data_IF_129049331116
#
_entry.id   IF_129049331116
#
_cell.length_a   1.000
_cell.length_b   1.000
_cell.length_c   1.000
_cell.angle_alpha   90.00
_cell.angle_beta   90.00
_cell.angle_gamma   90.00
#
_symmetry.space_group_name_H-M   'P 1'
#
loop_
_entity.id
_entity.type
_entity.pdbx_description
1 polymer ?
#
# COMPACT_ATOMS: atom_id res chain seq x y z
N UNK A 1 -4.26 -17.67 -1.34
CA UNK A 1 -2.56 -17.67 -0.91
C UNK A 1 -2.08 -18.65 -1.16
N UNK A 2 -1.50 -19.29 -2.30
CA UNK A 2 -0.61 -20.56 -2.49
C UNK A 2 0.68 -20.37 -1.16
N UNK A 3 0.34 -21.01 -0.23
CA UNK A 3 1.44 -21.28 0.71
C UNK A 3 2.06 -22.54 0.95
N UNK A 4 3.12 -22.28 0.53
CA UNK A 4 4.17 -23.61 0.35
C UNK A 4 4.62 -24.20 1.74
N UNK A 5 4.85 -25.07 1.85
CA UNK A 5 5.29 -25.75 3.38
C UNK A 5 6.84 -26.40 2.20
N UNK A 6 7.95 -25.56 2.82
CA UNK A 6 9.47 -26.33 2.37
C UNK A 6 10.16 -27.40 3.42
N UNK A 7 10.34 -28.39 3.07
CA UNK A 7 10.84 -29.79 3.77
C UNK A 7 12.31 -30.02 3.64
N UNK A 8 12.93 -30.01 4.26
CA UNK A 8 14.20 -30.77 4.27
C UNK A 8 14.54 -31.38 4.91
N UNK A 9 15.19 -32.57 4.64
CA UNK A 9 15.50 -33.88 5.38
C UNK A 9 17.03 -33.87 5.49
N UNK A 10 17.94 -34.17 6.84
CA UNK A 10 19.20 -34.08 6.68
C UNK A 10 19.58 -35.46 7.25
N UNK A 11 20.97 -36.13 7.35
CA UNK A 11 21.35 -36.74 7.80
C UNK A 11 22.40 -36.16 8.94
N UNK A 12 22.18 -37.05 10.11
CA UNK A 12 23.06 -36.30 11.17
C UNK A 12 24.13 -37.56 11.62
N UNK A 13 25.52 -37.06 11.27
CA UNK A 13 26.38 -38.19 12.18
C UNK A 13 27.25 -37.56 12.81
N UNK A 14 27.34 -37.41 14.06
CA UNK A 14 27.59 -36.66 14.73
C UNK A 14 27.27 -35.34 15.13
N UNK A 15 28.42 -34.30 15.44
CA UNK A 15 28.07 -33.13 15.69
C UNK A 15 27.85 -32.19 14.10
N UNK A 16 27.68 -33.51 12.78
CA UNK A 16 27.27 -32.91 11.59
C UNK A 16 26.53 -33.06 10.77
N UNK A 17 25.71 -32.43 10.03
CA UNK A 17 24.51 -32.36 9.75
C UNK A 17 24.66 -31.88 7.96
N UNK A 18 24.06 -33.45 6.78
CA UNK A 18 24.00 -32.90 5.72
C UNK A 18 23.26 -33.50 5.79
N UNK A 19 22.53 -32.46 4.22
CA UNK A 19 20.84 -32.40 3.58
C UNK A 19 21.32 -33.63 2.88
N UNK A 20 20.45 -34.41 3.01
CA UNK A 20 19.69 -35.39 2.26
C UNK A 20 18.80 -34.80 0.80
N UNK A 21 18.07 -34.16 0.91
CA UNK A 21 17.23 -33.63 -0.28
C UNK A 21 15.94 -32.42 0.93
N UNK A 22 15.23 -31.91 -0.64
CA UNK A 22 14.46 -30.96 0.17
C UNK A 22 13.18 -30.85 -0.58
N UNK A 23 12.26 -30.94 -0.18
CA UNK A 23 10.54 -30.67 -1.43
C UNK A 23 9.91 -29.99 -0.82
N UNK A 24 8.87 -29.54 -1.74
CA UNK A 24 8.08 -28.36 -1.03
C UNK A 24 6.53 -29.21 -1.37
N UNK A 25 5.72 -29.03 -0.84
CA UNK A 25 4.42 -29.26 -0.05
C UNK A 25 3.53 -28.16 -0.14
N UNK A 26 2.18 -28.33 -0.97
CA UNK A 26 1.26 -27.63 -1.20
C UNK A 26 0.49 -28.03 -0.12
N UNK A 27 -0.64 -27.89 1.26
CA UNK A 27 -1.53 -28.19 1.41
C UNK A 27 -2.57 -28.30 1.29
N UNK A 28 -3.26 -28.97 1.33
CA UNK A 28 -5.07 -28.82 1.28
C UNK A 28 -5.50 -28.16 2.40
N UNK A 29 -5.70 -26.45 2.23
CA UNK A 29 -6.36 -25.56 3.16
C UNK A 29 -7.95 -25.96 3.74
N UNK A 30 -8.48 -27.31 4.11
CA UNK A 30 -9.85 -27.69 4.47
C UNK A 30 -9.47 -27.84 5.67
N UNK A 31 -10.60 -27.46 6.43
CA UNK A 31 -10.89 -27.71 8.17
C UNK A 31 -10.76 -29.26 8.10
N UNK A 32 -10.25 -29.77 8.78
CA UNK A 32 -10.00 -31.60 9.44
C UNK A 32 -9.80 -32.13 8.19
N UNK A 33 -8.78 -31.41 7.10
CA UNK A 33 -8.54 -32.17 5.38
C UNK A 33 -7.16 -32.97 6.14
N UNK A 34 -6.98 -34.14 5.72
CA UNK A 34 -5.65 -35.09 5.94
C UNK A 34 -5.64 -35.45 4.37
N UNK A 35 -4.15 -35.42 4.16
CA UNK A 35 -3.96 -35.98 2.94
C UNK A 35 -2.43 -36.52 3.32
N UNK A 36 -2.18 -37.62 2.86
CA UNK A 36 -1.17 -38.65 2.90
C UNK A 36 -0.65 -38.48 1.87
N UNK A 37 1.02 -38.46 1.46
CA UNK A 37 0.96 -38.30 -0.04
C UNK A 37 2.42 -38.84 0.04
N UNK A 38 3.29 -39.47 -1.27
CA UNK A 38 4.46 -39.31 -1.21
C UNK A 38 5.35 -38.10 -2.10
N UNK A 39 6.24 -37.90 -1.82
CA UNK A 39 7.24 -36.37 -1.91
C UNK A 39 8.38 -36.95 -2.53
N UNK A 40 9.13 -36.67 -3.69
CA UNK A 40 10.45 -36.29 -4.10
C UNK A 40 11.20 -36.09 -3.39
N UNK A 41 12.21 -36.17 -3.12
CA UNK A 41 13.62 -35.73 -2.23
C UNK A 41 13.90 -35.21 -3.41
N UNK A 42 14.84 -33.98 -3.58
CA UNK A 42 15.69 -33.40 -4.92
C UNK A 42 17.02 -32.69 -3.94
N UNK A 43 17.93 -33.27 -4.53
CA UNK A 43 19.24 -31.83 -4.01
C UNK A 43 19.54 -31.12 -5.30
N UNK A 44 20.31 -29.65 -5.24
CA UNK A 44 20.60 -29.12 -6.30
C UNK A 44 21.64 -29.02 -6.16
N UNK A 45 22.41 -29.30 -7.13
CA UNK A 45 24.02 -29.18 -7.02
C UNK A 45 24.15 -27.95 -7.40
N UNK A 46 25.26 -27.12 -6.75
CA UNK A 46 25.87 -25.87 -6.96
C UNK A 46 25.90 -25.68 -8.44
N UNK A 47 26.73 -26.51 -8.69
CA UNK A 47 27.24 -26.24 -10.21
C UNK A 47 26.48 -26.46 -11.66
N UNK A 48 25.20 -26.99 -11.45
CA UNK A 48 24.33 -27.10 -12.38
C UNK A 48 22.76 -27.04 -12.11
N UNK A 49 22.25 -26.43 -12.80
CA UNK A 49 20.86 -26.36 -12.46
C UNK A 49 19.70 -27.56 -12.49
N UNK A 50 20.61 -28.39 -12.46
CA UNK A 50 19.88 -29.93 -12.36
C UNK A 50 19.67 -30.08 -10.89
N UNK A 51 18.40 -30.71 -11.21
CA UNK A 51 17.88 -31.34 -9.40
C UNK A 51 18.09 -32.75 -9.51
N UNK A 52 18.74 -33.34 -8.81
CA UNK A 52 19.16 -34.82 -8.32
C UNK A 52 18.08 -35.11 -7.70
N UNK A 53 17.37 -36.47 -7.74
CA UNK A 53 16.38 -37.17 -7.25
C UNK A 53 17.40 -38.05 -6.49
N UNK A 54 17.02 -37.95 -4.89
CA UNK A 54 17.69 -38.69 -3.70
C UNK A 54 17.01 -39.53 -2.90
N UNK A 55 15.45 -39.31 -3.01
CA UNK A 55 14.69 -40.57 -2.40
C UNK A 55 13.10 -39.98 -2.13
N UNK A 56 12.55 -40.21 -1.91
CA UNK A 56 11.18 -40.11 -1.62
C UNK A 56 10.69 -40.07 0.46
N UNK A 57 9.79 -39.51 0.43
CA UNK A 57 9.50 -39.25 1.95
C UNK A 57 7.99 -39.29 1.39
N UNK A 58 7.58 -39.92 2.57
CA UNK A 58 5.54 -40.21 3.07
C UNK A 58 5.79 -39.29 3.68
N UNK A 59 4.38 -38.40 3.48
CA UNK A 59 4.16 -37.05 4.59
C UNK A 59 3.00 -37.20 4.86
N UNK A 60 2.35 -37.24 5.99
CA UNK A 60 0.47 -37.09 6.70
C UNK A 60 0.64 -35.52 7.01
N UNK A 61 -0.28 -34.61 6.33
CA UNK A 61 -0.53 -33.60 6.53
C UNK A 61 -1.89 -33.41 7.18
N UNK A 62 -2.21 -32.87 8.10
CA UNK A 62 -3.43 -32.34 8.76
C UNK A 62 -3.54 -31.22 9.44
N UNK A 63 -4.61 -30.38 8.20
CA UNK A 63 -5.11 -28.62 8.62
C UNK A 63 -6.39 -28.91 9.84
N UNK A 64 -5.82 -28.01 10.61
CA UNK A 64 -6.88 -28.10 11.27
C UNK A 64 -6.74 -26.36 11.54
N UNK A 65 -8.09 -25.91 11.17
CA UNK A 65 -8.64 -24.31 11.96
C UNK A 65 -8.37 -23.98 12.81
N UNK A 66 -7.70 -23.45 13.64
CA UNK A 66 -7.68 -22.81 14.71
C UNK A 66 -8.98 -21.71 15.33
N UNK A 67 -9.44 -21.66 15.91
CA UNK A 67 -10.58 -21.25 16.30
C UNK A 67 -10.17 -19.91 16.11
N UNK A 68 -10.93 -18.88 15.55
CA UNK A 68 -10.80 -17.38 15.56
C UNK A 68 -10.84 -16.92 16.73
N UNK A 69 -9.75 -16.55 17.41
CA UNK A 69 -9.68 -15.71 18.29
C UNK A 69 -9.81 -14.48 18.22
N UNK A 70 -10.83 -13.76 18.89
CA UNK A 70 -11.01 -12.48 18.68
C UNK A 70 -9.92 -11.76 19.17
N UNK A 71 -9.39 -10.90 18.25
CA UNK A 71 -8.41 -9.66 18.26
C UNK A 71 -8.61 -8.62 19.10
N UNK A 72 -7.50 -8.44 20.31
CA UNK A 72 -8.09 -7.18 21.09
C UNK A 72 -6.53 -6.40 21.04
N UNK A 73 -6.49 -5.16 21.48
CA UNK A 73 -5.22 -4.15 21.49
C UNK A 73 -4.31 -5.21 22.65
N UNK A 74 -4.73 -6.02 23.35
CA UNK A 74 -3.94 -6.64 24.42
C UNK A 74 -2.88 -7.80 23.42
N UNK A 75 -3.30 -8.27 22.48
CA UNK A 75 -2.29 -8.79 21.40
C UNK A 75 -1.60 -7.99 20.91
N UNK A 76 -1.22 -6.65 20.83
CA UNK A 76 -0.03 -5.85 20.16
C UNK A 76 1.06 -5.11 21.47
N UNK A 77 1.76 -5.04 21.21
CA UNK A 77 2.67 -4.28 22.08
C UNK A 77 2.73 -2.69 21.08
N UNK A 78 2.31 -1.44 22.22
CA UNK A 78 2.76 -0.23 21.08
C UNK A 78 4.45 0.29 21.77
N UNK A 79 4.97 0.46 20.62
CA UNK A 79 6.11 0.46 20.43
C UNK A 79 6.50 2.38 19.86
N UNK A 80 5.62 2.99 19.25
CA UNK A 80 5.79 4.36 18.85
C UNK A 80 4.78 4.81 18.21
N UNK A 81 4.02 5.98 18.78
CA UNK A 81 3.65 7.01 17.93
C UNK A 81 4.01 7.60 16.54
N UNK A 82 3.36 7.10 15.73
CA UNK A 82 3.70 7.21 14.06
C UNK A 82 2.83 8.41 13.38
N UNK A 83 1.93 8.76 14.22
CA UNK A 83 0.92 9.80 13.23
C UNK A 83 0.14 9.95 14.09
N UNK A 84 -0.65 11.31 13.38
CA UNK A 84 -1.91 11.90 14.34
C UNK A 84 -2.89 12.33 13.16
N UNK A 85 -4.51 12.02 13.46
CA UNK A 85 -5.23 13.02 12.27
C UNK A 85 -6.53 13.06 12.89
N UNK A 86 -7.04 13.08 12.71
CA UNK A 86 -8.51 14.03 12.52
C UNK A 86 -9.34 13.44 14.17
N UNK A 87 -8.91 11.66 13.90
CA UNK A 87 -10.18 11.08 14.68
C UNK A 87 -9.64 10.05 15.31
N UNK A 88 -7.80 10.14 15.30
CA UNK A 88 -6.97 9.36 16.21
C UNK A 88 -5.78 9.34 16.18
N UNK A 89 -4.94 8.19 16.34
CA UNK A 89 -3.55 7.96 16.72
C UNK A 89 -3.04 6.95 15.95
N UNK A 90 -1.94 7.00 15.19
CA UNK A 90 -1.17 5.95 14.78
C UNK A 90 -0.07 5.56 14.75
N UNK A 91 -0.20 4.25 15.69
CA UNK A 91 0.97 3.28 16.25
C UNK A 91 2.03 2.56 15.45
N UNK A 92 2.83 2.62 15.48
CA UNK A 92 4.00 1.31 15.54
C UNK A 92 3.87 0.48 16.22
N UNK A 93 3.42 -0.53 16.28
CA UNK A 93 2.99 -2.00 16.98
C UNK A 93 4.11 -3.53 16.89
N UNK A 94 3.95 -4.13 17.83
CA UNK A 94 4.08 -5.39 17.39
C UNK A 94 3.17 -6.54 17.97
N UNK A 95 3.03 -7.60 16.99
CA UNK A 95 1.79 -8.57 17.33
C UNK A 95 2.56 -9.64 18.42
N UNK A 96 2.00 -9.68 19.60
CA UNK A 96 3.05 -10.36 20.50
C UNK A 96 3.33 -11.70 20.07
N UNK A 97 2.70 -12.60 19.34
CA UNK A 97 2.60 -14.00 19.15
C UNK A 97 3.98 -14.16 17.79
N UNK A 98 3.39 -13.21 16.90
CA UNK A 98 4.91 -13.60 15.75
C UNK A 98 5.69 -12.58 15.36
N UNK A 99 5.80 -11.66 17.07
CA UNK A 99 6.96 -10.35 16.57
C UNK A 99 6.76 -9.45 15.28
N UNK A 100 6.24 -9.70 14.87
CA UNK A 100 5.74 -8.63 13.42
C UNK A 100 5.61 -7.49 13.82
N UNK A 101 6.27 -6.71 13.13
CA UNK A 101 5.68 -5.26 13.16
C UNK A 101 4.66 -4.68 12.04
N UNK A 102 3.54 -4.08 12.84
CA UNK A 102 2.39 -3.45 12.16
C UNK A 102 2.08 -1.70 12.18
N UNK A 103 1.74 -0.63 11.61
CA UNK A 103 0.83 0.07 11.55
C UNK A 103 -0.43 -0.14 12.27
N UNK A 104 -1.16 0.40 13.21
CA UNK A 104 -1.99 0.24 13.92
C UNK A 104 -2.78 1.69 14.30
N UNK A 105 -4.02 2.14 13.16
CA UNK A 105 -4.70 2.89 13.28
C UNK A 105 -5.82 3.20 14.53
N UNK A 106 -5.70 3.96 15.57
CA UNK A 106 -6.47 3.83 16.56
C UNK A 106 -7.69 5.22 16.65
N UNK A 107 -8.82 4.95 16.28
CA UNK A 107 -10.22 5.72 15.93
C UNK A 107 -11.01 5.74 17.10
N UNK A 108 -11.29 7.22 17.52
CA UNK A 108 -12.34 7.31 18.48
C UNK A 108 -13.79 7.05 18.35
N UNK A 109 -14.84 6.26 18.27
CA UNK A 109 -16.19 5.69 18.11
C UNK A 109 -16.87 7.23 18.40
N UNK A 110 -16.68 7.63 19.51
CA UNK A 110 -17.44 8.95 19.82
C UNK A 110 -17.00 10.47 19.34
N UNK A 111 -15.51 10.13 18.81
CA UNK A 111 -15.18 11.84 17.53
C UNK A 111 -15.84 11.35 16.29
N UNK A 112 -16.16 9.75 15.76
CA UNK A 112 -16.72 9.49 14.51
C UNK A 112 -17.86 9.82 14.65
N UNK A 113 -18.85 9.85 15.45
CA UNK A 113 -20.22 9.71 15.77
C UNK A 113 -20.37 11.24 15.74
N UNK A 114 -19.70 12.16 16.74
CA UNK A 114 -20.33 13.43 16.81
C UNK A 114 -20.14 13.73 15.98
N UNK A 115 -19.08 13.82 14.75
CA UNK A 115 -18.96 14.27 13.73
C UNK A 115 -19.37 13.95 12.31
N UNK A 116 -20.02 12.73 12.56
CA UNK A 116 -21.08 11.66 11.50
C UNK A 116 -20.12 10.92 9.89
N UNK A 117 -19.14 10.95 10.37
CA UNK A 117 -17.79 10.21 9.63
C UNK A 117 -17.77 8.52 9.67
N UNK A 118 -18.91 8.03 10.00
CA UNK A 118 -19.08 6.62 10.74
C UNK A 118 -19.12 6.12 8.77
N UNK A 119 -20.01 6.30 7.87
CA UNK A 119 -20.18 6.24 6.55
C UNK A 119 -18.33 6.03 5.85
N UNK A 120 -17.71 6.94 6.37
CA UNK A 120 -16.24 7.43 5.50
C UNK A 120 -15.68 6.36 5.93
N UNK A 121 -15.45 6.10 7.48
CA UNK A 121 -14.53 5.30 8.43
C UNK A 121 -14.79 3.61 7.78
N UNK A 122 -16.26 3.80 7.86
CA UNK A 122 -16.42 2.18 6.69
C UNK A 122 -16.20 1.84 5.59
N UNK A 123 -16.21 2.60 5.12
CA UNK A 123 -15.37 3.19 3.35
C UNK A 123 -14.23 2.67 3.44
N UNK A 124 -13.42 3.72 4.60
CA UNK A 124 -12.07 3.30 4.46
C UNK A 124 -11.62 1.87 4.87
N UNK A 125 -12.10 1.07 5.70
CA UNK A 125 -11.90 -0.34 5.96
C UNK A 125 -11.69 -0.71 4.45
N UNK A 126 -13.47 -0.69 4.02
CA UNK A 126 -13.56 -1.43 3.07
C UNK A 126 -12.55 -1.82 1.69
N UNK A 127 -11.60 -0.28 1.51
CA UNK A 127 -10.89 0.34 0.68
C UNK A 127 -9.15 -0.93 1.04
N UNK A 128 -9.17 -0.19 2.11
CA UNK A 128 -8.03 -1.24 3.24
C UNK A 128 -8.24 -3.12 2.96
N UNK A 129 -9.56 -3.13 3.03
CA UNK A 129 -9.40 -4.82 2.85
C UNK A 129 -9.10 -5.08 1.15
N UNK A 130 -9.86 -4.64 0.24
CA UNK A 130 -9.23 -4.75 -1.07
C UNK A 130 -8.16 -4.12 -1.48
N UNK A 131 -7.55 -3.19 -0.80
CA UNK A 131 -6.01 -2.91 -1.35
C UNK A 131 -4.54 -3.97 -0.69
N UNK A 132 -5.32 -5.46 -0.13
CA UNK A 132 -4.32 -6.77 0.23
C UNK A 132 -3.84 -7.21 -1.16
N UNK A 133 -4.33 -7.40 -2.19
CA UNK A 133 -3.74 -7.69 -3.09
C UNK A 133 -2.75 -6.94 -4.22
N UNK A 134 -2.46 -5.96 -3.81
CA UNK A 134 -1.57 -4.69 -4.59
C UNK A 134 -0.40 -4.29 -3.61
N UNK A 135 0.74 -5.24 -4.15
CA UNK A 135 2.22 -4.51 -3.18
C UNK A 135 2.34 -3.11 -3.12
N UNK A 136 1.95 -2.18 -4.30
CA UNK A 136 2.02 -0.83 -3.96
C UNK A 136 0.80 0.03 -3.02
N UNK A 137 -0.01 -0.64 -2.19
CA UNK A 137 -0.98 0.04 -1.54
C UNK A 137 -0.78 -0.77 -0.04
N UNK A 138 -1.26 0.41 0.58
CA UNK A 138 -1.18 -0.34 2.85
C UNK A 138 -2.35 -1.08 2.45
N UNK A 139 -2.36 -2.49 2.98
CA UNK A 139 -3.30 -3.51 3.19
C UNK A 139 -3.89 -3.23 4.49
N UNK A 140 -5.00 -4.18 4.99
CA UNK A 140 -5.30 -3.80 6.53
C UNK A 140 -4.78 -5.62 6.38
N UNK A 141 -4.33 -5.86 7.80
CA UNK A 141 -4.15 -7.07 8.14
C UNK A 141 -4.88 -7.54 9.09
N UNK A 142 -5.21 -6.34 9.73
CA UNK A 142 -6.32 -7.19 10.98
C UNK A 142 -7.22 -5.71 11.15
N UNK A 143 -8.74 -5.88 11.54
CA UNK A 143 -9.37 -5.19 12.57
C UNK A 143 -10.28 -5.60 13.30
N UNK A 144 -10.56 -4.78 14.29
CA UNK A 144 -11.25 -4.85 15.64
C UNK A 144 -11.69 -3.92 16.70
N UNK A 145 -12.11 -3.86 17.56
CA UNK A 145 -12.91 -2.95 17.92
C UNK A 145 -12.63 -3.21 19.93
N UNK A 146 -12.88 -2.08 20.48
CA UNK A 146 -13.54 -2.10 21.91
C UNK A 146 -14.39 -1.53 21.58
N UNK A 147 -15.37 -0.95 23.53
CA UNK A 147 -16.41 -0.39 23.14
C UNK A 147 -16.34 0.84 22.74
N UNK A 148 -14.77 1.85 23.18
CA UNK A 148 -14.85 2.97 22.69
C UNK A 148 -13.61 3.57 21.45
N UNK A 149 -13.35 2.33 21.11
CA UNK A 149 -12.37 2.56 19.53
C UNK A 149 -12.67 1.44 19.10
N UNK A 150 -11.93 2.10 17.57
CA UNK A 150 -11.65 1.20 16.29
C UNK A 150 -10.19 0.80 15.89
N UNK A 151 -9.79 -0.46 15.70
CA UNK A 151 -8.36 -0.20 15.20
C UNK A 151 -8.47 -1.07 13.94
N UNK A 152 -7.58 -0.30 12.76
CA UNK A 152 -7.15 -0.69 11.95
C UNK A 152 -5.20 -0.94 11.57
N UNK A 153 -5.40 -2.31 11.60
CA UNK A 153 -3.96 -3.13 11.66
C UNK A 153 -3.30 -3.05 10.07
N UNK A 154 -2.21 -2.36 9.84
CA UNK A 154 -1.95 -2.38 8.27
C UNK A 154 -0.45 -2.93 7.93
N UNK A 155 -0.10 -3.04 7.34
CA UNK A 155 1.47 -3.28 6.83
C UNK A 155 2.47 -1.70 7.42
N UNK A 156 3.33 -2.20 8.12
CA UNK A 156 4.22 -1.04 8.37
C UNK A 156 5.36 -0.67 7.48
N UNK A 157 5.37 0.40 7.21
CA UNK A 157 6.47 0.68 5.99
C UNK A 157 7.62 1.57 6.53
N UNK A 158 8.71 0.67 6.76
CA UNK A 158 10.45 1.42 6.94
C UNK A 158 10.70 2.52 6.74
N UNK A 159 10.66 2.40 5.02
CA UNK A 159 11.17 3.97 4.80
C UNK A 159 10.62 4.94 4.99
N UNK A 160 9.73 5.29 5.13
CA UNK A 160 8.36 6.59 5.82
C UNK A 160 8.21 7.22 4.36
N UNK A 161 7.74 8.49 4.94
CA UNK A 161 7.33 8.92 3.60
C UNK A 161 7.87 9.49 2.73
N UNK A 162 7.48 9.72 1.81
CA UNK A 162 8.23 10.29 0.01
C UNK A 162 8.57 11.42 0.54
N UNK A 163 7.83 12.40 1.27
CA UNK A 163 7.43 13.59 1.59
C UNK A 163 9.17 13.95 2.32
N UNK A 164 9.32 13.32 3.24
CA UNK A 164 10.73 13.12 3.57
C UNK A 164 11.90 13.19 3.10
N UNK A 165 11.98 12.32 2.07
CA UNK A 165 13.16 12.26 1.21
C UNK A 165 12.96 13.55 0.19
N UNK A 166 12.03 14.09 0.00
CA UNK A 166 11.82 14.43 -1.16
C UNK A 166 12.02 16.73 -0.84
N UNK A 167 12.14 16.46 0.93
CA UNK A 167 12.57 17.73 1.16
C UNK A 167 13.83 17.63 1.92
N UNK A 168 14.49 16.53 2.02
CA UNK A 168 15.69 16.46 2.33
C UNK A 168 16.63 16.39 1.20
N UNK A 169 16.05 16.38 -0.24
CA UNK A 169 17.53 16.03 -1.40
C UNK A 169 16.90 17.25 -1.99
N UNK A 170 15.53 17.79 -1.94
CA UNK A 170 14.95 19.07 -2.68
C UNK A 170 14.47 18.68 -3.63
N UNK A 171 14.84 17.65 -4.46
CA UNK A 171 14.62 16.96 -6.21
C UNK A 171 15.09 15.45 -6.39
N UNK A 172 14.03 14.93 -6.99
CA UNK A 172 15.16 13.28 -7.44
C UNK A 172 15.27 13.68 -9.00
N UNK A 173 15.89 12.35 -8.99
CA UNK A 173 16.50 12.24 -10.40
C UNK A 173 15.29 11.59 -11.12
N UNK A 174 14.91 12.10 -12.93
CA UNK A 174 13.94 11.78 -13.34
C UNK A 174 14.17 10.19 -13.17
N UNK A 175 14.90 9.63 -13.32
CA UNK A 175 15.34 7.67 -13.47
C UNK A 175 14.68 7.06 -11.86
N UNK A 176 14.94 7.68 -10.69
CA UNK A 176 13.77 7.69 -9.94
C UNK A 176 12.44 8.10 -9.51
N UNK A 177 12.08 9.38 -10.23
CA UNK A 177 10.32 9.69 -10.05
C UNK A 177 10.00 8.87 -11.30
N UNK A 178 10.56 8.55 -12.14
CA UNK A 178 9.82 7.49 -13.01
C UNK A 178 9.53 5.58 -12.21
N UNK A 179 10.26 5.41 -11.69
CA UNK A 179 10.42 4.39 -11.22
C UNK A 179 9.06 4.71 -9.86
N UNK A 180 8.74 5.39 -8.95
CA UNK A 180 7.97 5.80 -8.33
C UNK A 180 6.50 5.84 -9.06
N UNK A 181 6.57 6.30 -10.31
CA UNK A 181 5.19 6.52 -10.94
C UNK A 181 4.72 5.50 -11.73
N UNK A 182 5.67 4.44 -11.90
CA UNK A 182 5.53 3.20 -12.30
C UNK A 182 4.52 2.63 -11.47
N UNK A 183 5.12 2.37 -10.31
CA UNK A 183 4.25 1.58 -9.54
C UNK A 183 3.19 2.30 -8.35
N UNK A 184 3.66 3.54 -8.81
CA UNK A 184 1.66 4.76 -8.14
C UNK A 184 0.76 4.50 -9.66
N UNK A 185 0.82 4.26 -10.63
CA UNK A 185 0.39 3.56 -11.81
C UNK A 185 -0.33 2.09 -11.60
N UNK A 186 0.54 1.08 -11.19
CA UNK A 186 -0.41 0.22 -10.45
C UNK A 186 -0.99 0.02 -9.70
N UNK A 187 -0.36 0.85 -8.58
CA UNK A 187 -1.61 1.60 -7.72
C UNK A 187 -2.44 1.88 -7.81
N UNK A 188 -2.87 2.93 -8.54
CA UNK A 188 -3.94 3.69 -9.45
C UNK A 188 -4.81 2.66 -9.96
N UNK A 189 -4.10 1.91 -10.54
CA UNK A 189 -5.01 0.92 -11.82
C UNK A 189 -5.79 -0.19 -10.90
N UNK A 190 -5.56 -0.22 -9.91
CA UNK A 190 -5.49 -1.50 -9.01
C UNK A 190 -6.81 -0.90 -8.43
N UNK A 191 -6.97 0.01 -7.43
CA UNK A 191 -8.01 0.97 -7.04
C UNK A 191 -8.98 1.31 -7.83
N UNK A 192 -8.76 1.62 -8.70
CA UNK A 192 -10.02 2.01 -10.63
C UNK A 192 -10.65 1.19 -10.75
N UNK A 193 -9.84 -0.05 -10.89
CA UNK A 193 -10.44 -1.81 -11.35
C UNK A 193 -11.79 -1.75 -10.46
N UNK A 194 -11.27 -1.78 -8.75
CA UNK A 194 -12.67 -1.71 -8.48
C UNK A 194 -13.73 -0.60 -8.11
N UNK A 195 -13.25 0.66 -8.77
CA UNK A 195 -14.15 1.86 -8.83
C UNK A 195 -14.34 2.38 -7.89
N UNK A 196 -13.13 2.92 -7.15
CA UNK A 196 -12.39 3.29 -6.55
C UNK A 196 -11.69 4.49 -6.61
N UNK A 197 -11.94 5.76 -6.20
CA UNK A 197 -11.11 6.87 -6.42
C UNK A 197 -10.32 7.42 -5.30
N UNK A 198 -9.01 7.90 -5.23
CA UNK A 198 -8.20 8.06 -4.21
C UNK A 198 -8.36 9.42 -4.03
N UNK A 199 -8.13 10.36 -4.63
CA UNK A 199 -8.23 11.96 -4.36
C UNK A 199 -7.33 12.60 -3.68
N UNK A 200 -6.46 12.03 -3.36
CA UNK A 200 -5.15 12.62 -1.83
C UNK A 200 -3.69 12.25 -2.31
N UNK A 201 -3.58 12.40 -3.93
CA UNK A 201 -2.27 11.62 -3.94
C UNK A 201 -1.53 12.78 -3.43
N UNK A 202 0.10 12.51 -2.94
CA UNK A 202 0.57 13.67 -2.43
C UNK A 202 1.94 12.63 -2.04
N UNK A 203 3.01 13.67 -1.74
CA UNK A 203 4.01 13.07 -1.32
C UNK A 203 4.21 12.17 0.26
N UNK A 204 3.18 12.81 1.59
CA UNK A 204 2.82 12.47 2.78
C UNK A 204 2.09 11.22 2.53
N UNK A 205 0.95 11.13 1.21
CA UNK A 205 0.60 9.84 1.36
C UNK A 205 1.03 8.55 0.35
N UNK A 206 2.41 8.84 0.47
CA UNK A 206 2.82 7.39 -0.33
C UNK A 206 4.09 7.26 0.58
N UNK A 207 4.40 6.04 1.00
CA UNK A 207 5.11 5.53 2.37
C UNK A 207 6.28 4.67 0.95
N UNK A 208 7.27 4.66 1.79
CA UNK A 208 8.53 3.80 1.29
C UNK A 208 8.63 2.55 2.10
N UNK A 209 8.96 1.31 1.19
CA UNK A 209 9.04 -0.08 1.85
C UNK A 209 10.79 -0.29 2.31
N UNK A 210 10.79 -0.74 3.22
CA UNK A 210 12.53 -1.35 3.49
C UNK A 210 13.48 -1.17 2.25
N UNK A 211 12.90 -1.96 1.32
CA UNK A 211 13.59 -1.97 -0.36
C UNK A 211 13.19 -0.77 -1.21
N UNK A 212 12.44 -0.03 -0.57
CA UNK A 212 12.27 1.48 -1.79
C UNK A 212 11.11 1.37 -2.47
N UNK A 213 10.31 0.15 -2.45
CA UNK A 213 9.39 0.38 -3.34
C UNK A 213 7.64 1.45 -2.39
N UNK A 214 7.32 1.76 -3.64
CA UNK A 214 5.98 2.55 -2.73
C UNK A 214 4.84 2.16 -2.06
N UNK A 215 4.18 2.81 -1.40
CA UNK A 215 2.87 1.88 -1.25
C UNK A 215 1.82 3.26 -0.74
N UNK A 216 1.09 3.19 -1.47
CA UNK A 216 -0.07 3.85 -1.07
C UNK A 216 -0.72 4.31 0.20
N UNK A 217 -0.74 5.03 1.07
CA UNK A 217 -2.33 5.02 2.33
C UNK A 217 -2.76 6.08 2.42
N UNK A 218 -3.60 6.09 3.52
CA UNK A 218 -4.49 6.98 3.83
C UNK A 218 -5.72 7.25 2.91
N UNK A 219 -6.65 6.07 2.79
CA UNK A 219 -8.09 5.99 2.59
C UNK A 219 -8.63 7.04 2.78
N UNK A 220 -8.62 8.03 3.91
CA UNK A 220 -9.41 8.90 4.35
C UNK A 220 -10.75 10.15 3.45
N UNK A 221 -10.09 10.26 2.17
CA UNK A 221 -10.93 10.97 1.47
C UNK A 221 -11.15 10.15 -0.18
N UNK A 222 -10.80 9.20 -0.16
CA UNK A 222 -11.26 7.99 -1.41
C UNK A 222 -12.49 7.67 -1.16
N UNK A 223 -13.14 7.53 -2.57
CA UNK A 223 -14.72 7.48 -2.65
C UNK A 223 -14.60 5.84 -3.42
N UNK A 224 -15.61 5.34 -2.80
CA UNK A 224 -15.51 3.76 -3.45
C UNK A 224 -17.46 3.58 -4.26
N UNK A 225 -17.32 2.51 -4.72
CA UNK A 225 -18.65 1.92 -5.09
C UNK A 225 -19.21 2.79 -6.91
N UNK A 226 -17.94 3.53 -7.25
CA UNK A 226 -18.29 4.76 -8.40
C UNK A 226 -18.01 3.37 -9.46
N UNK A 227 -19.50 3.29 -10.40
CA UNK A 227 -19.90 2.49 -11.36
C UNK A 227 -19.08 3.18 -12.63
N UNK A 228 -18.93 2.47 -13.74
CA UNK A 228 -18.03 2.69 -14.83
C UNK A 228 -19.07 4.00 -15.22
N UNK A 229 -18.24 5.44 -15.90
CA UNK A 229 -18.93 6.74 -16.07
C UNK A 229 -19.61 7.38 -15.02
N UNK A 230 -19.94 7.02 -13.82
CA UNK A 230 -20.58 7.88 -12.93
C UNK A 230 -19.50 8.87 -12.53
N UNK A 231 -19.65 10.23 -12.02
CA UNK A 231 -19.37 11.09 -11.11
C UNK A 231 -19.27 11.20 -10.04
N UNK A 232 -18.47 12.10 -9.08
CA UNK A 232 -18.62 12.34 -7.77
C UNK A 232 -18.68 13.73 -7.87
N UNK A 233 -18.89 14.78 -7.19
CA UNK A 233 -19.25 16.19 -6.35
C UNK A 233 -18.40 16.72 -5.56
N UNK A 234 -18.15 15.49 -4.64
CA UNK A 234 -17.31 15.89 -3.33
C UNK A 234 -16.16 16.90 -3.58
N UNK A 235 -15.85 18.40 -2.79
CA UNK A 235 -15.02 19.04 -3.26
C UNK A 235 -14.54 18.57 -1.84
N UNK A 236 -12.68 17.80 -2.05
CA UNK A 236 -11.87 17.49 -1.11
C UNK A 236 -11.00 17.40 -1.95
N UNK A 237 -9.39 17.56 -0.96
CA UNK A 237 -8.24 17.06 -1.36
C UNK A 237 -6.95 17.90 -1.42
N UNK A 238 -5.73 17.97 -1.28
CA UNK A 238 -5.08 19.17 -1.11
C UNK A 238 -4.98 20.05 -2.45
N UNK A 239 -4.78 20.96 -2.02
CA UNK A 239 -5.12 22.32 -2.96
C UNK A 239 -4.04 22.00 -3.97
N UNK A 240 -2.74 21.97 -4.07
CA UNK A 240 -1.99 21.83 -5.11
C UNK A 240 -1.94 20.96 -5.71
N UNK A 241 -2.55 19.92 -5.60
CA UNK A 241 -2.63 18.59 -6.29
C UNK A 241 -4.25 18.15 -7.26
N UNK A 242 -4.84 19.38 -6.57
CA UNK A 242 -6.47 19.35 -7.56
C UNK A 242 -6.46 19.83 -9.03
N UNK A 243 -7.43 18.55 -9.13
CA UNK A 243 -7.38 18.71 -10.50
C UNK A 243 -8.66 20.18 -11.21
N UNK A 244 -8.41 20.22 -11.96
CA UNK A 244 -9.42 21.92 -12.73
C UNK A 244 -10.81 21.51 -12.53
N UNK A 245 -11.35 19.80 -13.34
CA UNK A 245 -12.20 19.53 -12.95
C UNK A 245 -13.07 19.91 -11.51
N UNK A 246 -12.05 19.19 -10.71
CA UNK A 246 -12.86 19.93 -9.33
C UNK A 246 -13.00 20.87 -8.93
N UNK A 247 -12.42 21.98 -9.31
CA UNK A 247 -12.56 23.29 -9.46
C UNK A 247 -13.65 24.03 -10.33
N UNK A 248 -13.93 23.45 -11.38
CA UNK A 248 -14.70 24.17 -12.29
C UNK A 248 -16.20 23.09 -12.72
N UNK A 249 -16.24 22.30 -12.26
CA UNK A 249 -17.08 21.23 -12.71
C UNK A 249 -17.97 21.19 -12.08
N UNK A 250 -19.44 21.81 -12.04
CA UNK A 250 -20.82 21.46 -11.40
C UNK A 250 -21.01 19.96 -11.55
N UNK A 251 -21.00 19.37 -12.63
CA UNK A 251 -21.46 17.84 -13.01
C UNK A 251 -20.61 16.89 -12.59
N UNK A 252 -19.62 17.12 -12.04
CA UNK A 252 -18.21 16.40 -10.63
C UNK A 252 -16.92 16.13 -11.88
N UNK A 253 -16.64 14.90 -10.91
CA UNK A 253 -15.71 14.90 -11.82
C UNK A 253 -15.41 12.83 -11.70
N UNK A 254 -14.21 12.47 -12.48
CA UNK A 254 -13.98 10.82 -12.49
C UNK A 254 -12.68 10.30 -11.74
N UNK A 255 -12.63 9.58 -11.74
CA UNK A 255 -11.30 8.82 -11.54
C UNK A 255 -9.74 9.26 -12.58
N UNK A 256 -10.27 10.53 -13.42
CA UNK A 256 -9.32 11.09 -13.58
C UNK A 256 -8.36 11.62 -13.19
N UNK A 257 -8.81 12.50 -11.83
CA UNK A 257 -8.64 13.34 -11.08
C UNK A 257 -7.03 13.10 -10.56
N UNK A 258 -6.85 11.30 -10.18
CA UNK A 258 -5.63 10.85 -10.18
C UNK A 258 -4.55 11.17 -10.52
N UNK A 259 -5.19 10.99 -11.98
CA UNK A 259 -3.86 11.24 -13.16
C UNK A 259 -3.38 12.37 -12.91
N UNK A 260 -4.43 13.26 -13.06
CA UNK A 260 -3.58 15.10 -12.60
C UNK A 260 -2.65 15.38 -11.26
N UNK A 261 -3.08 14.81 -10.24
CA UNK A 261 -2.65 14.61 -9.12
C UNK A 261 -1.17 13.84 -9.38
N UNK A 262 -1.00 12.83 -10.66
CA UNK A 262 0.39 12.13 -10.57
C UNK A 262 1.09 12.78 -11.30
N UNK A 263 0.28 14.15 -12.38
CA UNK A 263 1.35 14.61 -13.30
C UNK A 263 1.92 15.39 -12.15
N UNK A 264 1.18 16.48 -11.19
CA UNK A 264 1.51 17.58 -10.55
C UNK A 264 2.93 16.56 -9.49
N UNK A 265 2.61 15.93 -9.17
CA UNK A 265 3.71 14.67 -8.18
C UNK A 265 5.08 14.55 -9.09
N UNK A 266 4.60 14.30 -9.98
CA UNK A 266 5.97 13.67 -11.04
C UNK A 266 6.73 15.14 -11.67
N UNK A 267 6.09 15.92 -11.82
CA UNK A 267 6.70 17.67 -11.58
C UNK A 267 7.35 17.63 -10.24
N UNK A 268 6.85 18.03 -9.26
CA UNK A 268 7.49 18.12 -7.76
C UNK A 268 8.76 17.24 -7.65
N UNK A 269 8.29 16.05 -7.72
CA UNK A 269 9.41 15.04 -7.27
C UNK A 269 11.24 15.42 -8.47
N UNK A 270 10.71 15.96 -9.98
CA UNK A 270 11.88 16.44 -11.11
C UNK A 270 12.00 17.63 -10.43
N UNK A 271 11.09 18.60 -10.14
CA UNK A 271 11.41 19.78 -10.31
C UNK A 271 11.63 20.96 -8.36
N UNK A 272 11.38 19.75 -7.72
CA UNK A 272 11.50 20.21 -6.43
C UNK A 272 9.95 21.14 -5.65
N UNK A 273 9.56 21.96 -6.75
CA UNK A 273 7.76 22.08 -6.22
C UNK A 273 7.16 22.15 -7.46
N UNK A 274 6.06 22.46 -6.32
CA UNK A 274 4.27 22.27 -7.47
C UNK A 274 4.02 23.10 -8.53
N UNK A 275 4.04 22.71 -10.03
CA UNK A 275 3.92 23.33 -11.20
C UNK A 275 2.73 24.70 -10.87
N UNK A 276 2.24 24.68 -10.22
CA UNK A 276 0.89 25.64 -9.89
C UNK A 276 1.03 26.42 -8.82
N UNK A 277 2.27 25.95 -7.98
CA UNK A 277 2.40 27.02 -6.60
C UNK A 277 2.16 28.26 -6.93
N UNK A 278 1.33 28.88 -5.84
CA UNK A 278 1.42 30.60 -5.30
C UNK A 278 0.79 30.68 -3.77
N UNK A 279 1.98 31.83 -3.02
CA UNK A 279 1.52 31.91 -1.59
C UNK A 279 -0.46 31.63 -1.29
N UNK A 280 -1.23 32.75 -2.58
CA UNK A 280 -2.30 33.05 -2.42
C UNK A 280 -3.54 31.46 -3.33
N UNK A 281 -4.07 30.90 -2.17
CA UNK A 281 -5.26 30.17 -2.91
C UNK A 281 -6.02 30.94 -3.75
N UNK A 282 -6.55 31.48 -4.01
CA UNK A 282 -7.16 32.15 -5.57
C UNK A 282 -5.94 32.24 -6.45
N UNK A 283 -5.05 32.82 -6.63
CA UNK A 283 -3.82 32.56 -7.41
C UNK A 283 -3.32 31.35 -8.05
N UNK A 284 -3.65 30.24 -6.87
CA UNK A 284 -3.19 28.94 -6.59
C UNK A 284 -4.21 28.29 -7.81
N UNK A 285 -5.58 28.47 -7.86
CA UNK A 285 -6.53 28.10 -8.09
C UNK A 285 -6.47 28.25 -9.73
N UNK A 286 -6.43 29.68 -9.88
CA UNK A 286 -6.10 30.58 -11.53
C UNK A 286 -5.41 29.70 -12.07
N UNK A 287 -4.00 29.50 -11.08
CA UNK A 287 -2.65 28.84 -11.97
C UNK A 287 -2.69 27.26 -12.46
N UNK A 288 -4.12 26.24 -11.79
CA UNK A 288 -4.45 25.29 -12.04
C UNK A 288 -5.46 25.12 -13.21
N UNK A 289 -6.18 26.18 -13.08
CA UNK A 289 -7.53 25.84 -14.05
C UNK A 289 -6.99 26.51 -15.53
N UNK A 290 -5.59 27.55 -15.25
CA UNK A 290 -5.26 28.90 -16.73
C UNK A 290 -3.91 28.76 -17.28
N UNK A 291 -3.12 28.02 -15.66
CA UNK A 291 -2.35 28.43 -15.66
C UNK A 291 -0.55 27.39 -17.00
N UNK A 292 0.49 28.01 -17.06
CA UNK A 292 0.67 27.27 -18.36
C UNK A 292 2.13 26.64 -17.45
N UNK A 293 2.25 25.25 -17.69
CA UNK A 293 3.76 24.74 -16.86
C UNK A 293 4.84 25.16 -17.05
N UNK A 294 5.86 26.02 -16.49
CA UNK A 294 7.31 26.07 -16.66
C UNK A 294 7.93 25.06 -16.56
N UNK A 295 9.03 24.45 -17.19
CA UNK A 295 9.94 23.82 -16.82
C UNK A 295 11.16 23.88 -16.13
N UNK A 296 11.76 23.86 -15.40
CA UNK A 296 13.34 23.91 -15.55
C UNK A 296 14.62 23.40 -16.52
N UNK A 297 15.38 24.69 -16.70
CA UNK A 297 16.42 23.60 -17.65
C UNK A 297 17.28 22.50 -17.05
N UNK A 298 17.16 21.51 -18.06
CA UNK A 298 17.46 19.96 -17.61
C UNK A 298 17.30 19.44 -16.24
N UNK A 299 16.00 19.84 -15.97
CA UNK A 299 15.53 18.98 -14.35
C UNK A 299 14.93 17.62 -15.16
N UNK A 300 13.90 17.72 -16.31
CA UNK A 300 13.18 16.99 -16.91
C UNK A 300 13.65 16.59 -18.71
N UNK A 301 13.54 15.30 -18.98
CA UNK A 301 13.57 14.90 -20.28
C UNK A 301 12.58 15.29 -21.21
N UNK A 302 12.57 15.87 -22.57
CA UNK A 302 11.77 16.11 -23.01
C UNK A 302 11.01 14.96 -23.59
N UNK A 303 11.06 13.60 -23.31
CA UNK A 303 9.94 12.91 -23.30
C UNK A 303 8.93 12.96 -21.75
N UNK A 304 9.74 13.52 -20.54
CA UNK A 304 8.98 13.36 -19.23
C UNK A 304 8.01 14.71 -19.26
N UNK A 305 8.52 15.60 -19.94
CA UNK A 305 8.35 16.72 -20.49
C UNK A 305 6.68 16.52 -21.10
N UNK A 306 6.46 15.58 -21.94
CA UNK A 306 5.19 15.31 -22.79
C UNK A 306 4.22 14.48 -22.03
N UNK A 307 4.61 13.78 -20.97
CA UNK A 307 4.56 12.53 -20.63
C UNK A 307 3.37 13.61 -19.04
N UNK A 308 4.10 14.63 -18.61
CA UNK A 308 3.59 15.32 -17.18
C UNK A 308 2.27 16.03 -18.21
N UNK A 309 2.75 16.88 -19.59
CA UNK A 309 1.91 17.63 -19.88
C UNK A 309 0.69 16.46 -20.66
N UNK A 310 0.71 15.11 -20.58
CA UNK A 310 -0.41 14.50 -20.82
C UNK A 310 -0.99 13.83 -19.78
N UNK A 311 -0.65 14.10 -18.52
CA UNK A 311 -1.44 14.04 -17.55
C UNK A 311 -2.16 15.36 -17.07
N UNK A 312 -1.43 16.32 -17.31
CA UNK A 312 -2.13 17.96 -17.06
C UNK A 312 -2.54 18.26 -17.93
#
# INVERSE_FOLDING_TARGET
ENRSLHLSVYDRIGDTEELIGACEIFPRLFHQSTTKRWYTLYLLKEDVEEQVKRGEVHIQTTYERLPLRKLSPRDFELLKLIGRGTFGRVFQVRKKDTKRIYAMKVLSKREIALKKEVTHTMGERKILEKSQDCPFLVGLKFSFQSETELFFVTDYKSGGELFWHLQREGRFTEGRAKFYVAELVLALEHLHKFGIIYRDLKPENILLDATGHVALCDFGLSKADLGAGQLTNTFCGTTEYLAPEILLDEMGYSKLVDFWSLGVLLFEMCCGWSPFYAEDTQQMYRNICFGKIKFPRGAISDGGKQFVKGLL
#
